data_IF_172161728864
#
_entry.id   IF_172161728864
#
_cell.length_a   1.000
_cell.length_b   1.000
_cell.length_c   1.000
_cell.angle_alpha   90.00
_cell.angle_beta   90.00
_cell.angle_gamma   90.00
#
_symmetry.space_group_name_H-M   'P 1'
#
loop_
_entity.id
_entity.type
_entity.pdbx_description
1 polymer ?
#
# COMPACT_ATOMS: atom_id res chain seq x y z
N UNK A 1 -29.78 12.57 -4.64
CA UNK A 1 -29.76 13.37 -3.41
C UNK A 1 -30.87 13.30 -1.91
N UNK A 2 -31.63 12.26 -1.97
CA UNK A 2 -32.44 12.10 -0.57
C UNK A 2 -32.15 11.25 0.36
N UNK A 3 -30.86 10.45 0.05
CA UNK A 3 -30.71 8.93 0.72
C UNK A 3 -29.67 9.27 1.59
N UNK A 4 -28.79 10.41 1.42
CA UNK A 4 -27.62 10.64 2.30
C UNK A 4 -27.64 10.98 3.49
N UNK A 5 -28.81 11.74 3.75
CA UNK A 5 -29.39 12.66 4.73
C UNK A 5 -29.63 11.83 5.88
N UNK A 6 -30.28 10.29 5.73
CA UNK A 6 -30.81 9.44 6.91
C UNK A 6 -29.83 8.76 7.35
N UNK A 7 -28.35 8.87 6.94
CA UNK A 7 -27.39 7.79 7.65
C UNK A 7 -27.03 9.21 8.80
N UNK A 8 -26.86 10.56 8.96
CA UNK A 8 -26.26 10.93 10.01
C UNK A 8 -26.93 11.29 11.07
N UNK A 9 -28.25 11.12 10.69
CA UNK A 9 -29.51 11.39 11.79
C UNK A 9 -29.23 10.00 13.31
N UNK A 10 -28.82 8.94 12.74
CA UNK A 10 -29.17 7.79 13.50
C UNK A 10 -27.96 7.80 14.67
N UNK A 11 -27.16 8.81 14.44
CA UNK A 11 -25.92 8.66 14.99
C UNK A 11 -25.65 9.71 16.65
N UNK A 12 -26.93 10.70 16.52
CA UNK A 12 -26.92 11.81 17.53
C UNK A 12 -28.27 11.03 18.74
N UNK A 13 -29.17 9.93 18.30
CA UNK A 13 -30.10 9.69 19.16
C UNK A 13 -29.97 8.46 20.19
N UNK A 14 -28.87 8.61 21.09
CA UNK A 14 -27.97 7.99 22.04
C UNK A 14 -27.77 8.75 23.23
N UNK A 15 -28.21 9.91 23.39
CA UNK A 15 -28.46 10.72 24.71
C UNK A 15 -29.32 10.68 25.40
N UNK A 16 -29.10 9.39 26.38
CA UNK A 16 -30.53 8.89 27.37
C UNK A 16 -29.50 9.54 28.24
N UNK A 17 -30.38 11.05 29.07
CA UNK A 17 -30.43 11.50 30.20
C UNK A 17 -30.37 10.34 31.57
N UNK A 18 -29.33 9.61 31.97
CA UNK A 18 -29.79 8.85 32.80
C UNK A 18 -29.21 9.55 34.47
N UNK A 19 -30.13 9.24 35.54
CA UNK A 19 -29.92 10.41 36.49
C UNK A 19 -28.98 9.85 37.20
N UNK A 20 -28.33 10.88 37.48
CA UNK A 20 -27.34 11.10 38.80
C UNK A 20 -27.76 10.35 39.99
N UNK A 21 -28.02 8.87 40.28
CA UNK A 21 -27.65 8.72 41.52
C UNK A 21 -26.22 8.37 42.35
N UNK A 22 -26.95 8.79 43.67
CA UNK A 22 -25.93 9.13 44.71
C UNK A 22 -24.19 7.94 44.50
N UNK A 23 -23.04 8.46 44.78
CA UNK A 23 -22.22 8.07 44.44
C UNK A 23 -21.53 6.77 45.68
N UNK A 24 -21.82 5.67 45.06
CA UNK A 24 -20.67 4.51 45.58
C UNK A 24 -19.56 4.88 45.57
N UNK A 25 -18.50 4.73 46.87
CA UNK A 25 -17.48 4.67 46.95
C UNK A 25 -16.47 4.17 45.89
N UNK A 26 -16.25 4.79 44.90
CA UNK A 26 -15.94 4.16 43.12
C UNK A 26 -14.55 3.93 43.54
N UNK A 27 -14.81 2.32 42.85
CA UNK A 27 -13.59 1.28 42.67
C UNK A 27 -12.54 2.17 42.66
N UNK A 28 -11.22 2.14 42.95
CA UNK A 28 -9.81 2.94 42.78
C UNK A 28 -9.24 1.97 41.15
N UNK A 29 -9.26 3.15 40.76
CA UNK A 29 -9.19 3.10 39.33
C UNK A 29 -7.49 2.62 38.74
N UNK A 30 -7.03 1.58 38.54
CA UNK A 30 -5.37 0.87 38.10
C UNK A 30 -5.44 2.24 37.44
N UNK A 31 -4.65 2.50 37.62
CA UNK A 31 -3.01 3.72 37.41
C UNK A 31 -2.90 3.33 35.58
N UNK A 32 -1.93 2.21 35.55
CA UNK A 32 -1.41 2.17 34.49
C UNK A 32 -2.35 0.46 33.73
N UNK A 33 -2.22 0.23 32.44
CA UNK A 33 -2.80 -0.81 31.72
C UNK A 33 -2.02 -1.16 30.77
N UNK A 34 -1.94 -2.54 29.74
CA UNK A 34 -1.38 -2.75 28.77
C UNK A 34 -2.11 -3.05 28.02
N UNK A 35 -2.51 -2.90 26.52
CA UNK A 35 -3.57 -2.99 25.67
C UNK A 35 -2.95 -3.86 24.45
N UNK A 36 -3.40 -5.00 24.14
CA UNK A 36 -3.03 -5.35 23.01
C UNK A 36 -4.57 -5.63 21.97
N UNK A 37 -4.23 -5.17 20.78
CA UNK A 37 -5.60 -4.92 19.74
C UNK A 37 -5.01 -6.14 18.14
N UNK A 38 -6.19 -6.00 17.57
CA UNK A 38 -5.84 -6.58 16.50
C UNK A 38 -7.32 -6.25 15.55
N UNK A 39 -7.26 -6.01 14.36
CA UNK A 39 -8.24 -5.53 13.39
C UNK A 39 -7.98 -5.39 12.08
N UNK A 40 -8.73 -5.44 10.85
CA UNK A 40 -8.80 -4.79 9.59
C UNK A 40 -9.28 -3.26 9.54
N UNK A 41 -8.85 -3.74 8.65
CA UNK A 41 -9.03 -1.95 7.84
C UNK A 41 -9.37 -2.35 6.49
N UNK A 42 -10.60 -1.07 5.81
CA UNK A 42 -10.79 -0.85 4.41
C UNK A 42 -10.59 0.58 4.24
N UNK A 43 -10.56 0.28 2.59
CA UNK A 43 -9.77 1.77 1.69
C UNK A 43 -10.71 2.85 1.99
N UNK A 44 -10.83 3.76 2.44
CA UNK A 44 -11.87 5.03 2.13
C UNK A 44 -11.70 6.19 1.38
N UNK A 45 -10.55 6.16 0.86
CA UNK A 45 -10.10 7.05 0.09
C UNK A 45 -9.29 6.36 -1.23
N UNK A 46 -9.70 5.62 -1.84
CA UNK A 46 -9.20 4.99 -3.03
C UNK A 46 -8.62 6.45 -4.52
N UNK A 47 -7.39 6.45 -4.69
CA UNK A 47 -6.85 7.32 -4.95
C UNK A 47 -5.90 6.57 -6.73
N UNK A 48 -5.26 7.45 -7.60
CA UNK A 48 -5.04 6.86 -8.61
C UNK A 48 -3.61 5.69 -7.93
N UNK A 49 -3.20 4.70 -8.61
CA UNK A 49 -1.95 4.32 -7.98
C UNK A 49 -0.63 5.11 -8.77
N UNK A 50 0.67 4.75 -7.94
CA UNK A 50 1.87 5.50 -8.55
C UNK A 50 2.10 4.99 -9.64
N UNK A 51 2.79 4.84 -10.87
CA UNK A 51 3.32 4.51 -11.90
C UNK A 51 4.24 3.66 -11.65
N UNK A 52 4.44 2.43 -12.08
CA UNK A 52 5.23 1.27 -12.21
C UNK A 52 6.31 1.03 -13.03
N UNK A 53 7.41 2.12 -13.48
CA UNK A 53 8.35 2.05 -14.09
C UNK A 53 7.74 3.15 -15.28
N UNK A 54 7.89 2.72 -16.51
CA UNK A 54 6.81 3.65 -17.80
C UNK A 54 5.40 3.44 -17.67
N UNK A 55 4.63 2.29 -16.71
CA UNK A 55 3.51 1.97 -17.47
C UNK A 55 2.90 2.61 -15.95
N UNK A 56 2.04 3.24 -16.92
CA UNK A 56 0.61 4.17 -15.95
C UNK A 56 -0.53 2.76 -15.31
N UNK A 57 -0.61 3.43 -13.95
CA UNK A 57 -1.74 2.40 -12.98
C UNK A 57 -3.19 2.47 -14.24
N UNK A 58 -3.06 1.59 -14.96
CA UNK A 58 -4.07 0.88 -16.00
C UNK A 58 -3.79 -0.01 -15.81
N UNK A 59 -5.71 -1.03 -15.85
CA UNK A 59 -5.52 -2.03 -16.89
C UNK A 59 -6.05 -2.00 -18.13
N UNK A 60 -5.24 -2.23 -19.33
CA UNK A 60 -4.84 -2.25 -20.54
C UNK A 60 -4.71 -3.67 -21.26
N UNK A 61 -5.81 -3.37 -22.26
CA UNK A 61 -5.77 -4.61 -23.11
C UNK A 61 -5.44 -3.78 -25.07
N UNK A 62 -4.12 -4.52 -25.26
CA UNK A 62 -3.64 -4.03 -26.87
C UNK A 62 -4.13 -5.52 -27.99
N UNK A 63 -3.98 -4.77 -28.71
CA UNK A 63 -4.35 -5.57 -30.21
C UNK A 63 -3.29 -5.50 -30.98
N UNK A 64 -2.21 -6.46 -31.24
CA UNK A 64 -1.35 -5.63 -32.65
C UNK A 64 -1.86 -6.46 -33.78
N UNK A 65 -1.29 -5.69 -34.87
CA UNK A 65 -2.02 -6.22 -35.98
C UNK A 65 -0.58 -6.47 -36.69
N UNK A 66 -0.20 -7.79 -37.57
CA UNK A 66 0.36 -8.02 -37.56
C UNK A 66 1.23 -7.85 -39.56
N UNK A 67 -0.88 -7.14 -40.24
CA UNK A 67 -0.49 -6.78 -41.82
C UNK A 67 0.21 -5.19 -41.61
N UNK A 68 -0.13 -4.69 -40.83
CA UNK A 68 0.18 -3.19 -40.72
C UNK A 68 1.34 -2.96 -39.59
N UNK A 69 1.37 -3.69 -38.90
CA UNK A 69 2.27 -3.80 -38.00
C UNK A 69 2.05 -2.53 -36.40
N UNK A 70 0.96 -1.75 -36.66
CA UNK A 70 0.51 -1.23 -35.79
C UNK A 70 -0.53 -1.95 -34.57
N UNK A 71 -0.27 -1.34 -33.47
CA UNK A 71 -0.84 -1.48 -31.99
C UNK A 71 -1.88 -0.57 -31.34
N UNK A 72 -3.56 -1.40 -31.33
CA UNK A 72 -4.37 -0.71 -30.90
C UNK A 72 -4.68 -0.75 -29.42
N UNK A 73 -5.14 0.53 -28.66
CA UNK A 73 -5.92 -0.22 -27.82
C UNK A 73 -7.15 -0.69 -27.79
N UNK A 74 -7.33 -1.70 -27.21
CA UNK A 74 -8.89 -2.32 -27.08
C UNK A 74 -9.86 -1.72 -25.64
N UNK A 75 -9.10 -1.66 -24.56
CA UNK A 75 -9.60 -1.68 -23.67
C UNK A 75 -9.03 -0.95 -22.85
N UNK A 76 -9.25 0.01 -21.98
CA UNK A 76 -8.43 0.56 -20.93
C UNK A 76 -9.15 0.81 -19.60
N UNK A 77 -8.62 0.78 -18.52
CA UNK A 77 -9.25 0.85 -17.11
C UNK A 77 -8.27 1.52 -15.97
N UNK A 78 -8.83 2.64 -15.60
CA UNK A 78 -8.20 3.61 -14.13
C UNK A 78 -8.05 2.40 -13.05
N UNK A 79 -7.02 2.20 -12.51
CA UNK A 79 -6.86 1.08 -11.41
C UNK A 79 -6.74 2.40 -10.08
N UNK A 80 -7.92 2.19 -9.50
CA UNK A 80 -7.66 3.26 -8.37
C UNK A 80 -7.73 2.37 -7.28
N UNK A 81 -6.87 2.67 -5.96
CA UNK A 81 -7.08 1.69 -4.37
C UNK A 81 -6.86 3.05 -3.47
N UNK A 82 -6.21 2.19 -2.43
CA UNK A 82 -5.71 2.61 -1.31
C UNK A 82 -5.19 1.43 -0.55
N UNK A 83 -3.68 2.00 -0.05
CA UNK A 83 -2.70 0.86 0.88
C UNK A 83 -3.23 0.57 1.99
N UNK A 84 -4.70 1.46 2.63
CA UNK A 84 -5.38 1.95 3.35
C UNK A 84 -5.67 0.11 3.86
N UNK A 85 -6.46 -0.67 3.23
CA UNK A 85 -6.62 -1.67 3.33
C UNK A 85 -6.06 -2.88 3.56
N UNK A 86 -6.31 -3.89 5.12
CA UNK A 86 -5.17 -4.91 5.58
C UNK A 86 -5.70 -5.15 7.14
N UNK A 87 -4.91 -6.12 7.62
CA UNK A 87 -4.52 -6.13 8.79
C UNK A 87 -3.80 -5.48 9.63
N UNK A 88 -4.16 -5.12 11.24
CA UNK A 88 -3.07 -4.13 12.46
C UNK A 88 -2.81 -4.84 13.48
N UNK A 89 -2.17 -4.79 13.88
CA UNK A 89 -1.86 -5.30 15.11
C UNK A 89 -1.28 -4.76 16.35
N UNK A 90 -1.74 -4.11 17.34
CA UNK A 90 -0.71 -3.49 18.10
C UNK A 90 -0.56 -3.89 19.48
N UNK A 91 0.28 -3.10 20.34
CA UNK A 91 0.14 -3.08 22.06
C UNK A 91 0.02 -1.79 22.36
N UNK A 92 -0.26 -1.51 23.08
CA UNK A 92 -0.26 0.10 23.75
C UNK A 92 -0.18 -0.21 25.31
N UNK A 93 0.63 1.09 26.05
CA UNK A 93 0.59 1.49 27.13
C UNK A 93 -0.18 2.57 28.02
N UNK A 94 -1.02 2.25 28.06
CA UNK A 94 -1.88 3.61 28.76
C UNK A 94 -1.86 3.60 30.60
N UNK A 95 -2.29 5.29 30.77
CA UNK A 95 -2.25 5.94 32.13
C UNK A 95 -3.28 6.62 32.35
N UNK A 96 -4.20 5.66 32.83
CA UNK A 96 -5.55 6.35 33.26
C UNK A 96 -5.07 7.72 34.89
N UNK A 97 -5.44 9.07 34.09
CA UNK A 97 -5.52 10.33 34.41
C UNK A 97 -6.31 10.45 35.61
N UNK A 98 -7.63 9.84 35.59
CA UNK A 98 -8.61 9.61 36.20
C UNK A 98 -9.49 8.67 35.54
N UNK A 99 -11.07 8.65 36.39
CA UNK A 99 -11.99 7.05 35.65
C UNK A 99 -12.55 7.63 34.50
N UNK A 100 -12.29 9.37 33.83
CA UNK A 100 -12.93 9.62 32.39
C UNK A 100 -12.00 9.90 31.37
N UNK A 101 -10.52 9.86 31.55
CA UNK A 101 -9.35 10.63 31.22
C UNK A 101 -8.31 9.31 31.24
N UNK A 102 -7.53 8.71 29.69
CA UNK A 102 -6.43 8.13 29.71
C UNK A 102 -5.64 8.82 28.67
N UNK A 103 -3.96 8.86 28.65
CA UNK A 103 -3.17 8.75 27.15
C UNK A 103 -2.75 7.52 27.42
N UNK A 104 -2.35 7.34 26.12
CA UNK A 104 -2.18 5.85 25.62
C UNK A 104 -1.18 6.37 24.44
N UNK A 105 -0.03 5.20 24.55
CA UNK A 105 1.49 5.16 23.65
C UNK A 105 1.43 3.57 23.28
N UNK A 106 0.95 3.73 21.48
CA UNK A 106 0.42 2.74 20.88
C UNK A 106 1.46 2.08 19.96
N UNK A 107 2.16 1.26 19.39
CA UNK A 107 3.05 0.56 18.58
C UNK A 107 2.20 -0.24 17.66
N UNK A 108 1.76 0.18 16.51
CA UNK A 108 1.16 -0.97 15.61
C UNK A 108 2.15 -0.90 14.40
N UNK A 109 2.24 -2.60 13.98
CA UNK A 109 2.52 -3.30 12.50
C UNK A 109 1.35 -3.51 12.10
N UNK A 110 1.20 -3.10 10.63
CA UNK A 110 0.36 -2.82 9.53
C UNK A 110 0.58 -3.49 8.52
N UNK A 111 0.25 -4.50 7.88
CA UNK A 111 0.34 -5.32 6.33
C UNK A 111 -1.24 -5.07 5.71
N UNK A 112 -0.72 -4.07 4.41
CA UNK A 112 -2.02 -3.80 3.42
C UNK A 112 -1.95 -5.12 2.63
N UNK A 113 -3.51 -5.31 2.45
CA UNK A 113 -3.77 -6.13 1.41
C UNK A 113 -2.89 -5.59 -0.23
N UNK A 114 -2.49 -6.76 -0.98
CA UNK A 114 -2.14 -6.75 -2.09
C UNK A 114 -3.12 -6.27 -3.21
N UNK A 115 -2.40 -5.28 -3.94
CA UNK A 115 -3.38 -4.82 -4.86
C UNK A 115 -2.51 -4.40 -6.45
N UNK A 116 -3.59 -4.86 -7.05
CA UNK A 116 -3.00 -4.65 -8.87
C UNK A 116 -3.16 -3.09 -8.84
N UNK A 117 -1.28 -2.75 -9.38
CA UNK A 117 -0.54 -1.26 -9.77
C UNK A 117 -0.90 -1.40 -11.36
N UNK A 118 -0.79 -2.11 -12.05
CA UNK A 118 -1.01 -2.08 -13.46
C UNK A 118 -0.86 -3.51 -14.13
N UNK A 119 -1.84 -3.14 -15.12
CA UNK A 119 -1.50 -4.39 -15.86
C UNK A 119 -2.04 -4.17 -17.46
N UNK A 120 -0.77 -4.61 -18.78
CA UNK A 120 -0.99 -4.42 -19.87
C UNK A 120 -0.94 -6.08 -20.56
N UNK A 121 -1.71 -5.92 -21.45
CA UNK A 121 -1.86 -7.58 -22.22
C UNK A 121 -1.92 -6.84 -23.42
N UNK A 122 -0.83 -7.80 -24.38
CA UNK A 122 -1.00 -7.69 -25.69
C UNK A 122 -1.30 -9.17 -26.58
N UNK A 123 -2.23 -8.57 -27.34
CA UNK A 123 -2.74 -9.73 -28.22
C UNK A 123 -2.29 -9.38 -29.74
N UNK A 124 -2.39 -10.33 -30.09
CA UNK A 124 -2.05 -10.81 -31.86
C UNK A 124 -3.81 -10.62 -32.48
N UNK A 125 -4.06 -10.01 -33.37
CA UNK A 125 -5.19 -9.45 -33.83
C UNK A 125 -5.76 -10.69 -34.72
N UNK A 126 -7.16 -10.83 -34.26
CA UNK A 126 -7.58 -12.12 -34.59
C UNK A 126 -7.09 -13.27 -34.09
N UNK A 127 -6.55 -13.56 -32.97
CA UNK A 127 -5.87 -14.27 -32.00
C UNK A 127 -6.27 -14.42 -30.71
N UNK A 128 -6.42 -14.97 -29.95
CA UNK A 128 -5.63 -15.39 -28.56
C UNK A 128 -4.67 -15.20 -28.15
N UNK A 129 -3.47 -15.38 -28.87
CA UNK A 129 -2.27 -15.49 -28.54
C UNK A 129 -1.85 -14.06 -27.94
N UNK A 130 -0.96 -13.96 -26.65
CA UNK A 130 -0.82 -13.42 -26.33
C UNK A 130 0.75 -12.86 -26.39
N UNK A 131 1.05 -11.80 -26.63
CA UNK A 131 2.25 -11.18 -27.32
C UNK A 131 3.09 -10.83 -26.34
N UNK A 132 2.53 -10.08 -25.43
CA UNK A 132 3.00 -9.18 -23.77
C UNK A 132 2.43 -9.43 -23.09
N UNK A 133 2.37 -9.43 -22.11
CA UNK A 133 1.81 -9.52 -20.36
C UNK A 133 2.67 -8.81 -19.89
N UNK A 134 2.11 -7.24 -18.93
CA UNK A 134 3.31 -6.85 -18.00
C UNK A 134 1.90 -6.84 -17.01
N UNK A 135 2.24 -7.51 -15.30
CA UNK A 135 1.33 -6.93 -14.10
C UNK A 135 2.28 -6.77 -12.96
N UNK A 136 1.86 -5.65 -12.35
CA UNK A 136 2.45 -5.51 -11.10
C UNK A 136 1.76 -5.05 -10.13
N UNK A 137 1.99 -5.88 -8.63
CA UNK A 137 1.61 -5.77 -7.71
C UNK A 137 2.18 -5.08 -6.12
N UNK A 138 1.27 -4.25 -5.60
CA UNK A 138 2.00 -3.43 -4.80
C UNK A 138 1.09 -3.72 -2.99
N UNK A 139 2.21 -3.72 -2.45
CA UNK A 139 1.09 -3.56 -0.85
C UNK A 139 2.03 -3.28 -0.16
N UNK A 140 1.57 -2.49 1.56
CA UNK A 140 2.78 -1.64 2.13
C UNK A 140 3.10 -2.63 3.57
N UNK A 141 4.02 -2.98 4.42
CA UNK A 141 4.40 -2.78 5.54
C UNK A 141 4.75 -1.92 6.36
N UNK A 142 4.59 -1.12 7.48
CA UNK A 142 4.84 -0.38 7.84
C UNK A 142 4.42 -0.76 9.90
N UNK A 143 5.16 0.71 10.23
CA UNK A 143 5.22 0.61 11.60
C UNK A 143 4.79 1.84 12.14
N UNK A 144 3.93 1.94 12.90
CA UNK A 144 3.69 3.76 13.66
C UNK A 144 4.08 3.59 14.84
N UNK A 145 4.13 4.73 15.53
CA UNK A 145 3.74 4.98 16.94
C UNK A 145 2.59 6.20 16.96
N UNK A 146 1.89 5.97 17.73
CA UNK A 146 0.65 6.33 18.22
C UNK A 146 0.48 6.96 19.49
N UNK A 147 0.62 8.15 20.04
CA UNK A 147 0.30 8.90 21.24
C UNK A 147 -1.36 9.28 20.72
N UNK A 148 -2.06 8.66 22.20
CA UNK A 148 -3.86 8.84 21.69
C UNK A 148 -4.03 9.64 23.61
N UNK A 149 -5.33 10.67 23.50
CA UNK A 149 -6.00 10.82 24.53
C UNK A 149 -6.90 9.97 24.35
N UNK A 150 -7.69 9.71 25.39
CA UNK A 150 -9.10 8.50 25.86
C UNK A 150 -10.05 9.53 26.78
N UNK A 151 -11.32 9.52 26.02
CA UNK A 151 -12.44 10.25 27.20
C UNK A 151 -13.46 9.00 27.13
N UNK A 152 -14.02 8.70 28.18
CA UNK A 152 -14.81 7.86 28.37
C UNK A 152 -16.18 8.34 29.65
N UNK A 153 -17.09 7.68 30.00
CA UNK A 153 -17.95 8.46 31.02
C UNK A 153 -17.71 7.75 32.39
N UNK A 154 -16.50 6.60 32.43
CA UNK A 154 -16.38 5.66 33.45
C UNK A 154 -17.36 4.69 33.71
N UNK A 155 -18.04 4.12 33.00
CA UNK A 155 -18.80 3.32 33.47
C UNK A 155 -18.30 1.42 33.78
N UNK A 156 -19.01 1.16 34.80
CA UNK A 156 -18.27 0.06 35.52
C UNK A 156 -18.79 -0.97 34.74
N UNK A 157 -19.47 -1.47 34.13
CA UNK A 157 -20.09 -2.63 32.86
C UNK A 157 -20.17 -2.78 31.59
N UNK A 158 -20.56 -1.77 31.07
CA UNK A 158 -20.30 -1.28 29.07
C UNK A 158 -19.59 0.03 29.30
N UNK A 159 -18.43 0.56 29.25
CA UNK A 159 -17.40 1.84 28.89
C UNK A 159 -17.01 1.91 27.75
N UNK A 160 -17.87 2.86 27.32
CA UNK A 160 -17.85 3.47 26.11
C UNK A 160 -16.65 4.66 25.61
N UNK A 161 -16.01 5.02 24.82
CA UNK A 161 -15.14 5.58 25.05
C UNK A 161 -14.53 6.62 23.35
N UNK A 162 -13.78 6.99 23.46
CA UNK A 162 -13.69 8.25 22.15
C UNK A 162 -12.10 8.17 22.53
N UNK A 163 -11.43 8.08 21.27
CA UNK A 163 -9.54 8.03 21.02
C UNK A 163 -9.00 8.59 20.00
N UNK A 164 -8.87 10.07 20.30
CA UNK A 164 -7.85 10.40 19.35
C UNK A 164 -6.26 10.60 19.44
N UNK A 165 -5.63 10.89 18.15
CA UNK A 165 -4.56 10.56 18.56
C UNK A 165 -3.69 11.09 17.22
N UNK A 166 -1.95 11.09 17.39
CA UNK A 166 -1.49 11.38 16.31
C UNK A 166 -0.77 10.42 15.65
N UNK A 167 -0.83 10.25 14.76
CA UNK A 167 -0.03 8.50 14.26
C UNK A 167 1.22 9.35 13.31
N UNK A 168 2.25 8.63 13.44
CA UNK A 168 3.82 8.75 13.73
C UNK A 168 4.21 7.87 12.66
N UNK A 169 4.22 7.40 11.45
CA UNK A 169 5.48 6.42 10.99
C UNK A 169 6.47 6.03 11.25
N UNK A 170 6.99 5.16 12.02
CA UNK A 170 8.56 4.92 12.48
C UNK A 170 9.44 4.41 11.14
N UNK A 171 8.16 3.52 10.19
CA UNK A 171 8.80 2.82 9.67
C UNK A 171 8.23 2.21 8.60
N UNK A 172 8.19 2.35 7.22
CA UNK A 172 7.50 1.90 6.33
C UNK A 172 8.11 1.05 5.06
N UNK A 173 7.59 0.17 4.19
CA UNK A 173 7.79 0.30 2.27
C UNK A 173 6.85 -0.14 2.16
N UNK A 174 6.85 -0.04 0.50
CA UNK A 174 5.40 -0.28 -0.26
C UNK A 174 6.74 -0.92 -1.36
N UNK A 175 5.95 -2.57 -1.11
CA UNK A 175 7.11 -3.82 -2.08
C UNK A 175 6.21 -3.84 -3.22
N UNK A 176 6.49 -3.56 -4.17
CA UNK A 176 6.22 -3.76 -5.85
C UNK A 176 7.10 -4.72 -6.51
N UNK A 177 5.83 -5.87 -6.94
CA UNK A 177 5.96 -7.22 -7.53
C UNK A 177 5.82 -6.90 -9.07
N UNK A 178 6.63 -6.94 -10.05
CA UNK A 178 6.02 -7.01 -11.56
C UNK A 178 6.74 -8.09 -12.30
N UNK A 179 5.58 -9.20 -12.63
CA UNK A 179 5.98 -10.38 -13.50
C UNK A 179 5.52 -9.46 -15.19
N UNK A 180 6.47 -9.58 -16.34
CA UNK A 180 6.45 -9.25 -17.84
C UNK A 180 6.68 -10.40 -18.35
N UNK A 181 5.98 -10.56 -19.34
CA UNK A 181 6.53 -11.59 -20.93
C UNK A 181 6.03 -10.42 -22.31
N UNK A 182 7.34 -11.15 -22.72
CA UNK A 182 6.96 -10.30 -24.21
C UNK A 182 7.91 -11.47 -25.10
N UNK A 183 7.02 -11.79 -26.60
CA UNK A 183 7.33 -12.74 -27.29
C UNK A 183 7.81 -11.72 -28.32
N UNK A 184 8.57 -11.44 -29.48
CA UNK A 184 9.34 -10.92 -30.60
C UNK A 184 10.03 -11.41 -31.36
N UNK A 185 10.50 -11.22 -32.22
CA UNK A 185 11.57 -11.23 -32.86
C UNK A 185 12.97 -10.75 -33.26
N UNK A 186 13.63 -11.23 -34.03
CA UNK A 186 15.24 -10.09 -34.19
C UNK A 186 16.03 -11.02 -35.52
N UNK A 187 16.83 -10.38 -35.65
CA UNK A 187 17.42 -10.68 -36.91
C UNK A 187 18.90 -10.76 -37.13
N UNK A 188 19.24 -11.73 -36.94
CA UNK A 188 21.00 -12.57 -36.98
C UNK A 188 21.59 -13.31 -38.39
N UNK A 189 22.35 -12.23 -38.45
CA UNK A 189 22.80 -12.97 -40.22
C UNK A 189 21.90 -12.73 -41.15
N UNK A 190 20.59 -11.84 -41.40
CA UNK A 190 19.52 -12.03 -42.53
C UNK A 190 18.85 -12.97 -42.00
N UNK A 191 19.04 -13.63 -41.32
CA UNK A 191 17.62 -15.27 -40.69
C UNK A 191 16.63 -14.14 -39.53
N UNK A 192 15.26 -14.62 -38.96
CA UNK A 192 14.60 -13.89 -38.22
C UNK A 192 14.60 -14.91 -37.72
N UNK A 193 14.75 -14.92 -36.15
CA UNK A 193 14.43 -15.69 -34.69
C UNK A 193 13.52 -14.87 -34.00
N UNK A 194 12.58 -16.14 -33.37
CA UNK A 194 11.76 -15.56 -32.40
C UNK A 194 12.32 -15.47 -30.74
N UNK A 195 11.87 -14.42 -30.60
CA UNK A 195 12.60 -13.76 -29.00
C UNK A 195 10.86 -14.24 -27.99
N UNK A 196 11.86 -14.75 -26.71
CA UNK A 196 10.91 -14.44 -25.39
C UNK A 196 11.48 -14.31 -24.70
N UNK A 197 11.02 -13.22 -24.24
CA UNK A 197 11.74 -12.44 -22.72
C UNK A 197 10.32 -12.35 -21.89
N UNK A 198 10.93 -13.06 -20.25
CA UNK A 198 10.37 -12.75 -19.22
C UNK A 198 11.42 -12.05 -17.83
N UNK A 199 10.96 -11.45 -17.38
CA UNK A 199 11.13 -10.45 -16.53
C UNK A 199 10.52 -10.41 -14.95
N UNK A 200 11.10 -10.96 -14.02
CA UNK A 200 10.49 -10.53 -12.61
C UNK A 200 11.49 -9.76 -11.97
N UNK A 201 10.51 -8.59 -11.35
CA UNK A 201 11.38 -7.57 -10.34
C UNK A 201 10.56 -7.50 -8.74
N UNK A 202 11.34 -7.36 -8.02
CA UNK A 202 10.62 -6.16 -6.63
C UNK A 202 11.09 -4.86 -6.73
N UNK A 203 10.45 -4.36 -5.85
CA UNK A 203 10.73 -3.27 -6.06
C UNK A 203 10.43 -2.58 -4.44
N UNK A 204 11.31 -1.77 -3.68
CA UNK A 204 10.59 -1.00 -2.34
C UNK A 204 10.83 0.22 -2.24
N UNK A 205 9.86 0.87 -2.16
CA UNK A 205 9.17 2.36 -1.99
C UNK A 205 9.44 2.67 -0.66
N UNK A 206 10.84 3.87 -0.18
CA UNK A 206 10.70 4.26 1.17
C UNK A 206 10.31 5.43 1.24
N UNK A 207 9.32 5.69 2.18
CA UNK A 207 8.58 6.59 2.31
C UNK A 207 9.48 7.99 2.94
N UNK A 208 9.27 9.48 3.19
CA UNK A 208 9.38 10.65 4.06
C UNK A 208 8.59 10.67 5.22
N UNK A 209 8.63 10.25 5.75
CA UNK A 209 8.54 11.19 7.38
C UNK A 209 6.99 11.57 7.41
N UNK A 210 6.28 11.39 7.88
CA UNK A 210 4.97 12.14 7.80
C UNK A 210 3.87 12.13 9.20
N UNK A 211 3.08 13.22 9.32
CA UNK A 211 2.38 13.09 10.76
C UNK A 211 1.05 12.83 10.40
N UNK A 212 0.37 11.67 10.65
CA UNK A 212 -1.06 11.28 10.20
C UNK A 212 -2.11 11.83 11.56
N UNK A 213 -3.24 11.15 11.40
CA UNK A 213 -4.10 11.36 12.86
C UNK A 213 -4.95 10.03 12.76
N UNK A 214 -5.68 9.74 14.22
CA UNK A 214 -6.36 9.03 14.37
C UNK A 214 -8.18 9.48 15.15
N UNK A 215 -9.04 8.80 14.82
CA UNK A 215 -10.16 9.00 15.71
C UNK A 215 -10.65 7.46 15.76
N UNK A 216 -10.81 7.00 17.10
CA UNK A 216 -11.43 5.92 17.43
C UNK A 216 -12.66 6.14 18.26
N UNK A 217 -13.68 5.12 18.28
CA UNK A 217 -15.08 4.87 18.90
C UNK A 217 -14.76 3.18 19.48
N UNK A 218 -15.05 3.36 20.57
CA UNK A 218 -15.07 2.01 21.05
C UNK A 218 -15.55 1.76 22.83
N UNK A 219 -15.93 0.77 22.38
CA UNK A 219 -16.58 -0.20 23.76
C UNK A 219 -15.64 -0.95 24.61
N UNK A 220 -15.86 -0.68 25.76
CA UNK A 220 -14.75 -1.56 26.82
C UNK A 220 -15.49 -2.78 27.71
N UNK A 221 -15.32 -3.81 27.82
CA UNK A 221 -16.66 -4.79 28.72
C UNK A 221 -15.42 -5.56 29.98
N UNK A 222 -15.74 -4.75 30.92
CA UNK A 222 -15.01 -5.78 32.19
C UNK A 222 -15.15 -7.24 32.60
N UNK A 223 -14.10 -7.95 31.79
CA UNK A 223 -14.75 -9.66 32.34
C UNK A 223 -13.67 -9.84 33.85
N UNK A 224 -12.84 -9.35 34.16
CA UNK A 224 -12.25 -9.10 35.77
C UNK A 224 -11.99 -7.82 35.71
N UNK A 225 -11.32 -8.18 37.45
CA UNK A 225 -10.94 -6.71 38.32
C UNK A 225 -9.79 -6.00 37.32
N UNK A 226 -9.14 -6.84 36.66
CA UNK A 226 -7.79 -6.85 36.39
C UNK A 226 -8.03 -6.55 34.38
N UNK A 227 -9.14 -7.59 33.69
CA UNK A 227 -9.19 -7.51 32.62
C UNK A 227 -10.47 -7.02 31.86
N UNK A 228 -10.19 -6.44 31.00
CA UNK A 228 -11.31 -5.85 29.80
C UNK A 228 -11.36 -6.44 28.53
N UNK A 229 -12.41 -6.73 27.64
CA UNK A 229 -12.08 -6.75 26.63
C UNK A 229 -12.86 -5.77 25.58
N UNK A 230 -12.31 -5.32 24.74
CA UNK A 230 -13.14 -4.07 23.94
C UNK A 230 -12.82 -4.56 22.42
N UNK A 231 -14.09 -3.83 22.25
CA UNK A 231 -14.10 -3.62 20.34
C UNK A 231 -13.98 -1.87 20.21
N UNK A 232 -13.65 -1.73 18.72
CA UNK A 232 -13.42 -0.31 18.54
C UNK A 232 -13.78 -0.63 17.16
N UNK A 233 -14.89 0.97 16.55
CA UNK A 233 -14.13 1.49 15.13
C UNK A 233 -13.28 2.45 15.04
N UNK A 234 -12.42 2.36 13.92
CA UNK A 234 -10.99 3.45 13.93
C UNK A 234 -10.65 3.67 12.71
N UNK A 235 -10.37 5.05 12.55
CA UNK A 235 -10.71 5.83 11.08
C UNK A 235 -8.98 6.66 11.55
N UNK A 236 -8.05 6.13 10.36
CA UNK A 236 -6.97 6.31 10.55
C UNK A 236 -6.69 7.77 8.98
N UNK A 237 -5.79 8.61 9.04
CA UNK A 237 -5.40 9.34 8.05
C UNK A 237 -3.96 9.54 8.45
N UNK A 238 -3.20 8.74 7.12
CA UNK A 238 -1.60 8.37 7.26
C UNK A 238 -1.38 9.09 5.77
N UNK A 239 -1.21 10.10 5.62
CA UNK A 239 -0.57 10.82 4.23
C UNK A 239 0.95 10.20 4.00
N UNK A 240 1.35 9.61 2.90
CA UNK A 240 2.80 9.68 2.67
C UNK A 240 3.31 9.86 1.06
N UNK A 241 4.53 9.97 1.58
CA UNK A 241 5.10 10.58 0.01
C UNK A 241 6.57 9.67 -0.53
N UNK A 242 6.85 9.31 -1.43
CA UNK A 242 7.97 8.49 -1.62
C UNK A 242 9.01 9.39 -1.37
N UNK A 243 9.68 8.52 -1.04
CA UNK A 243 11.29 9.37 -0.90
C UNK A 243 12.12 8.45 -2.17
N UNK A 244 12.77 7.35 -1.80
CA UNK A 244 13.74 6.51 -2.83
C UNK A 244 12.36 5.31 -2.92
N UNK A 245 13.29 4.64 -4.81
CA UNK A 245 12.60 3.16 -4.64
C UNK A 245 14.21 2.40 -5.29
N UNK A 246 14.20 1.50 -4.83
CA UNK A 246 15.41 0.33 -4.85
C UNK A 246 15.02 -0.98 -5.28
N UNK A 247 15.60 -1.26 -6.33
CA UNK A 247 15.38 -2.81 -7.19
C UNK A 247 16.05 -3.62 -6.20
N UNK A 248 15.42 -4.74 -5.52
CA UNK A 248 15.54 -5.60 -4.80
C UNK A 248 15.91 -6.89 -5.53
N UNK A 249 15.32 -7.31 -6.22
CA UNK A 249 15.26 -8.67 -7.10
C UNK A 249 15.30 -8.35 -8.61
N UNK A 250 15.97 -8.73 -9.61
CA UNK A 250 15.58 -8.63 -10.84
C UNK A 250 15.84 -9.77 -11.32
N UNK A 251 15.13 -10.10 -12.12
CA UNK A 251 15.97 -11.76 -13.38
C UNK A 251 14.92 -11.32 -14.44
N UNK A 252 16.13 -11.15 -15.68
CA UNK A 252 14.88 -10.87 -16.63
C UNK A 252 15.71 -12.29 -17.92
N UNK A 253 14.86 -13.20 -18.49
CA UNK A 253 15.77 -14.08 -19.40
C UNK A 253 15.23 -14.08 -20.77
N UNK A 254 15.50 -13.91 -21.45
CA UNK A 254 15.70 -13.95 -23.31
C UNK A 254 16.02 -14.81 -23.48
N UNK A 255 15.08 -15.61 -24.39
CA UNK A 255 15.54 -16.91 -25.16
C UNK A 255 15.00 -16.74 -26.67
N UNK A 256 16.41 -17.14 -27.24
CA UNK A 256 16.35 -16.65 -28.74
C UNK A 256 15.94 -18.19 -29.43
N UNK A 257 14.83 -18.14 -30.45
CA UNK A 257 14.55 -19.49 -30.81
C UNK A 257 14.14 -19.94 -32.58
N UNK A 258 14.93 -20.62 -33.02
CA UNK A 258 14.49 -21.07 -34.00
C UNK A 258 13.19 -21.20 -34.37
N UNK A 259 12.78 -20.73 -35.87
CA UNK A 259 11.00 -20.75 -35.81
C UNK A 259 10.91 -22.19 -36.62
N UNK A 260 11.69 -22.75 -37.36
CA UNK A 260 11.93 -23.75 -37.99
C UNK A 260 11.79 -24.87 -37.42
N UNK A 261 12.60 -24.93 -36.05
CA UNK A 261 12.68 -25.83 -35.65
C UNK A 261 12.07 -26.02 -33.99
N UNK A 262 11.57 -24.87 -33.42
CA UNK A 262 11.39 -24.68 -32.30
C UNK A 262 12.59 -24.79 -31.21
N UNK A 263 13.95 -25.23 -31.51
CA UNK A 263 15.23 -25.16 -30.92
C UNK A 263 15.57 -23.38 -30.08
N UNK A 264 15.91 -23.63 -29.04
CA UNK A 264 16.79 -22.69 -28.11
C UNK A 264 17.69 -22.32 -29.10
N UNK A 265 18.47 -21.28 -29.78
CA UNK A 265 19.43 -20.90 -29.92
C UNK A 265 20.46 -20.48 -28.88
N UNK A 266 20.00 -19.58 -28.13
CA UNK A 266 20.55 -19.00 -27.09
C UNK A 266 19.42 -18.38 -26.55
N UNK A 267 20.43 -18.38 -24.45
CA UNK A 267 19.82 -17.77 -23.65
C UNK A 267 20.71 -16.32 -23.28
N UNK A 268 20.04 -15.50 -22.75
CA UNK A 268 20.55 -14.40 -22.60
C UNK A 268 19.70 -14.34 -20.87
N UNK A 269 20.62 -13.90 -20.04
CA UNK A 269 20.14 -13.64 -18.80
C UNK A 269 20.82 -12.24 -18.20
N UNK A 270 20.25 -11.42 -17.68
CA UNK A 270 20.38 -10.15 -16.85
C UNK A 270 19.75 -10.25 -15.68
N UNK A 271 20.71 -9.87 -14.64
CA UNK A 271 20.63 -10.00 -12.80
C UNK A 271 20.47 -8.61 -12.40
N UNK A 272 20.47 -8.46 -11.33
CA UNK A 272 20.47 -7.27 -9.96
C UNK A 272 21.96 -6.90 -10.81
N UNK A 273 22.92 -7.52 -10.67
CA UNK A 273 24.24 -6.87 -10.77
C UNK A 273 24.73 -6.44 -11.97
N UNK A 274 23.69 -6.69 -12.90
CA UNK A 274 23.55 -5.94 -14.52
C UNK A 274 22.93 -4.43 -14.44
N UNK A 275 22.05 -3.90 -13.65
CA UNK A 275 21.30 -3.07 -13.45
C UNK A 275 22.39 -1.97 -13.14
N UNK A 276 21.92 -0.37 -14.15
CA UNK A 276 23.20 0.65 -13.72
C UNK A 276 22.20 1.03 -12.49
N UNK A 277 23.03 2.29 -11.66
CA UNK A 277 22.65 3.11 -10.69
C UNK A 277 21.26 3.20 -11.11
N UNK A 278 21.13 3.95 -12.18
CA UNK A 278 19.89 4.54 -12.51
C UNK A 278 18.74 3.48 -12.60
N UNK A 279 18.81 2.18 -13.08
CA UNK A 279 18.13 1.53 -13.17
C UNK A 279 17.47 0.98 -11.94
N UNK A 280 18.19 1.25 -10.65
CA UNK A 280 18.44 -0.10 -9.44
C UNK A 280 18.10 0.85 -9.10
N UNK A 281 18.25 2.36 -8.80
CA UNK A 281 17.85 3.13 -7.67
C UNK A 281 17.32 4.31 -8.13
N UNK A 282 16.12 4.73 -7.36
CA UNK A 282 15.47 6.13 -7.93
C UNK A 282 15.49 7.15 -6.88
N UNK A 283 15.56 8.16 -7.07
CA UNK A 283 15.29 9.75 -6.18
C UNK A 283 14.12 10.48 -6.34
N UNK A 284 13.05 10.38 -5.44
CA UNK A 284 11.97 11.32 -5.82
C UNK A 284 12.28 12.51 -5.31
N UNK A 285 12.28 13.33 -6.61
CA UNK A 285 12.01 14.94 -6.14
C UNK A 285 10.79 15.59 -6.70
N UNK A 286 10.57 16.87 -6.03
CA UNK A 286 9.38 17.51 -6.29
C UNK A 286 8.67 18.40 -8.00
N UNK A 287 10.26 18.19 -8.72
CA UNK A 287 10.14 18.97 -9.32
C UNK A 287 11.17 17.82 -10.55
N UNK A 288 10.57 17.62 -11.71
CA UNK A 288 11.73 17.33 -13.06
C UNK A 288 12.31 18.20 -13.67
N UNK A 289 13.70 18.57 -14.04
CA UNK A 289 14.18 19.65 -14.84
C UNK A 289 15.18 19.40 -15.72
N UNK A 290 16.12 19.83 -16.45
CA UNK A 290 17.38 19.56 -17.38
C UNK A 290 18.19 18.65 -16.78
N UNK A 291 18.66 19.55 -15.01
CA UNK A 291 19.41 18.46 -14.16
C UNK A 291 19.03 17.34 -13.94
N UNK A 292 17.90 16.62 -14.05
CA UNK A 292 17.36 15.44 -13.84
C UNK A 292 18.13 14.40 -14.64
N UNK A 293 18.13 13.00 -13.71
CA UNK A 293 18.60 12.30 -14.33
C UNK A 293 17.65 11.03 -14.50
N UNK A 294 16.83 11.53 -15.86
CA UNK A 294 15.83 11.18 -16.49
C UNK A 294 15.98 9.79 -17.66
N UNK A 295 15.10 9.31 -18.05
CA UNK A 295 15.71 8.63 -19.20
C UNK A 295 15.98 8.86 -20.40
N UNK A 296 17.06 8.92 -21.35
CA UNK A 296 16.99 9.11 -22.64
C UNK A 296 16.84 7.99 -23.72
N UNK A 297 17.04 6.81 -23.41
CA UNK A 297 16.68 5.90 -24.47
C UNK A 297 15.70 4.34 -23.71
N UNK A 298 15.40 3.87 -24.25
CA UNK A 298 15.22 2.08 -24.32
C UNK A 298 15.40 1.29 -25.32
N UNK A 299 15.84 0.39 -25.23
CA UNK A 299 15.55 -1.11 -25.79
C UNK A 299 15.39 -2.37 -25.09
N UNK A 300 14.49 -2.73 -26.00
CA UNK A 300 13.37 -4.08 -24.88
C UNK A 300 13.74 -3.47 -23.17
N UNK A 301 13.90 -3.84 -22.60
CA UNK A 301 13.56 -3.81 -20.98
C UNK A 301 15.19 -3.01 -20.28
N UNK A 302 16.35 -2.81 -21.13
CA UNK A 302 17.18 -1.69 -20.94
C UNK A 302 16.71 -0.77 -21.12
N UNK A 303 16.85 0.15 -20.17
CA UNK A 303 16.64 1.87 -19.68
C UNK A 303 18.01 2.46 -19.55
N UNK A 304 18.22 3.30 -20.64
CA UNK A 304 19.47 4.21 -20.41
C UNK A 304 19.20 5.80 -19.48
N UNK A 305 20.05 5.99 -18.88
CA UNK A 305 19.70 7.59 -18.56
C UNK A 305 20.60 8.37 -18.77
N UNK A 306 20.37 9.88 -18.37
CA UNK A 306 21.53 10.68 -18.61
C UNK A 306 22.85 10.03 -17.78
N UNK A 307 22.64 9.58 -16.93
CA UNK A 307 23.99 9.49 -16.06
C UNK A 307 23.70 8.32 -15.42
N UNK A 308 24.10 6.94 -16.06
CA UNK A 308 23.65 5.50 -15.22
C UNK A 308 24.65 5.16 -14.43
N UNK A 309 25.92 6.20 -14.16
CA UNK A 309 25.90 5.96 -12.44
C UNK A 309 25.70 6.82 -11.56
N UNK A 310 24.75 7.18 -11.50
CA UNK A 310 23.55 8.10 -10.69
C UNK A 310 22.34 7.64 -10.77
N UNK A 311 21.55 7.89 -9.32
CA UNK A 311 20.41 7.06 -9.17
C UNK A 311 19.58 8.19 -10.30
N UNK A 312 18.49 7.40 -10.96
CA UNK A 312 17.67 7.89 -11.55
C UNK A 312 16.47 9.20 -10.59
N UNK A 313 15.70 9.97 -11.44
CA UNK A 313 14.97 10.84 -10.53
C UNK A 313 13.42 10.80 -11.29
N UNK A 314 12.27 10.64 -10.48
CA UNK A 314 11.45 10.76 -10.97
C UNK A 314 10.14 11.13 -9.95
N UNK A 315 9.35 11.82 -9.97
CA UNK A 315 8.51 12.87 -9.25
C UNK A 315 7.95 12.13 -8.16
N UNK A 316 7.56 12.62 -6.91
CA UNK A 316 7.27 12.40 -5.74
C UNK A 316 5.37 12.09 -5.80
N UNK A 317 5.62 10.81 -5.63
CA UNK A 317 4.08 9.91 -5.04
C UNK A 317 3.44 10.21 -4.27
N UNK A 318 2.03 10.17 -3.78
CA UNK A 318 1.32 10.67 -2.73
C UNK A 318 0.59 9.35 -2.73
N UNK A 319 0.60 8.57 -1.36
CA UNK A 319 -0.56 7.47 -1.19
C UNK A 319 -1.11 7.57 0.00
N UNK A 320 -2.27 7.12 0.38
CA UNK A 320 -2.70 7.43 1.91
C UNK A 320 -2.56 5.94 2.57
N UNK A 321 -2.13 5.27 3.42
CA UNK A 321 -1.74 4.01 3.88
C UNK A 321 -3.33 4.03 5.34
N UNK A 322 -3.75 4.88 5.20
CA UNK A 322 -4.93 5.29 6.62
C UNK A 322 -6.18 4.48 5.89
N UNK A 323 -7.10 4.22 6.64
CA UNK A 323 -8.80 3.80 6.60
C UNK A 323 -9.56 3.77 7.41
N UNK A 324 -10.94 3.18 7.10
CA UNK A 324 -11.88 2.79 8.35
C UNK A 324 -11.86 1.48 8.96
N UNK A 325 -11.62 0.89 9.95
CA UNK A 325 -11.17 -0.59 10.53
C UNK A 325 -12.31 -0.36 11.84
N UNK A 326 -11.68 -2.07 11.73
CA UNK A 326 -12.77 -2.44 13.27
C UNK A 326 -11.50 -3.17 14.06
N UNK A 327 -11.25 -2.49 15.09
CA UNK A 327 -10.04 -3.66 16.10
C UNK A 327 -11.25 -4.25 17.42
N UNK A 328 -10.86 -5.38 17.78
CA UNK A 328 -10.77 -6.17 19.02
C UNK A 328 -9.23 -6.17 19.52
N UNK A 329 -9.72 -6.62 21.24
CA UNK A 329 -8.31 -6.73 21.73
C UNK A 329 -8.97 -7.03 23.83
N UNK A 330 -7.58 -7.04 24.00
CA UNK A 330 -7.79 -7.48 25.90
C UNK A 330 -7.03 -6.07 26.16
N UNK A 331 -7.51 -5.44 27.34
CA UNK A 331 -6.72 -4.69 28.57
C UNK A 331 -6.68 -5.16 29.57
N UNK A 332 -5.45 -5.24 30.17
CA UNK A 332 -4.77 -5.61 30.79
C UNK A 332 -4.24 -4.56 32.10
N UNK A 333 -5.18 -3.85 33.72
CA UNK A 333 -5.50 -3.69 34.56
C UNK A 333 -4.33 -3.72 35.69
N UNK A 334 -3.41 -3.27 36.20
CA UNK A 334 -1.94 -3.34 37.11
C UNK A 334 -2.29 -2.57 38.84
#
# INVERSE_FOLDING_TARGET
MKRITLLCTLFFAVAIPTTVTAQKKGKKVSKFYLKAAGGYFFSVFPGQFPKVGPYEPHDEQKQYSSTDGNTTVISEKVLTGSYGAGGRGGLSLGWNLNKYMAVEATFNYYHSKKNLMTREVTTLAGSSTVLGKIESHGYVNAIDFTPSFIISPGYEKVNPYVRLGFVIPLWGRLNIETDASQSGSTVVGGQTFLTQTTIHREEQVKPNITLGFQGAFGVAFPVSHKLDIFVEAEYKNVPVKSKEKEVKTYDENTKVINPSTGAVVTTQHRGLGDLSTAESHTKYVTTLDQSSNTPVSQTGAKVTYKHDDQPSNDLKSYINIGGLGANAGLRWHF
#
